data_IF_443264651576
#
_entry.id   IF_443264651576
#
_cell.length_a   1.000
_cell.length_b   1.000
_cell.length_c   1.000
_cell.angle_alpha   90.00
_cell.angle_beta   90.00
_cell.angle_gamma   90.00
#
_symmetry.space_group_name_H-M   'P 1'
#
loop_
_entity.id
_entity.type
_entity.pdbx_description
1 polymer ?
#
# COMPACT_ATOMS: atom_id res chain seq x y z
N UNK A 1 -30.63 -25.75 42.05
CA UNK A 1 -29.61 -26.12 40.99
C UNK A 1 -29.86 -25.13 39.21
N UNK A 2 -29.40 -24.26 39.59
CA UNK A 2 -28.88 -24.20 37.85
C UNK A 2 -28.03 -23.12 37.73
N UNK A 3 -27.12 -23.04 37.93
CA UNK A 3 -25.66 -22.78 38.11
C UNK A 3 -25.37 -21.82 36.69
N UNK A 4 -25.84 -20.63 36.07
CA UNK A 4 -25.48 -19.70 34.70
C UNK A 4 -24.08 -19.71 34.51
N UNK A 5 -23.42 -20.82 34.45
CA UNK A 5 -21.83 -20.06 33.63
C UNK A 5 -22.17 -19.20 32.52
N UNK A 6 -21.60 -18.35 32.67
CA UNK A 6 -21.70 -17.02 31.88
C UNK A 6 -20.75 -17.38 30.87
N UNK A 7 -20.48 -17.74 29.41
CA UNK A 7 -19.39 -17.81 28.77
C UNK A 7 -18.81 -16.60 28.13
N UNK A 8 -17.80 -16.68 29.04
CA UNK A 8 -16.76 -15.39 28.52
C UNK A 8 -16.03 -15.83 27.60
N UNK A 9 -16.83 -15.01 26.60
CA UNK A 9 -16.59 -15.21 25.15
C UNK A 9 -14.90 -14.29 24.78
N UNK A 10 -13.71 -15.22 25.02
CA UNK A 10 -12.56 -14.71 25.03
C UNK A 10 -12.78 -14.11 23.59
N UNK A 11 -13.09 -13.04 23.10
CA UNK A 11 -12.34 -12.81 21.72
C UNK A 11 -10.89 -13.06 21.49
N UNK A 12 -10.24 -13.54 21.34
CA UNK A 12 -9.10 -13.82 20.54
C UNK A 12 -8.79 -13.20 19.21
N UNK A 13 -8.98 -11.71 19.36
CA UNK A 13 -8.78 -11.02 18.41
C UNK A 13 -7.64 -9.92 18.56
N UNK A 14 -6.45 -10.34 19.23
CA UNK A 14 -4.86 -10.03 19.02
C UNK A 14 -4.82 -9.06 17.40
N UNK A 15 -5.70 -8.02 17.30
CA UNK A 15 -5.47 -7.36 15.89
C UNK A 15 -4.89 -6.05 16.32
N UNK A 16 -3.81 -5.60 15.95
CA UNK A 16 -3.44 -4.16 16.27
C UNK A 16 -3.83 -3.50 15.94
N UNK A 17 -4.53 -2.28 16.81
CA UNK A 17 -5.11 -1.34 16.40
C UNK A 17 -4.54 -0.36 15.83
N UNK A 18 -4.74 -0.13 14.61
CA UNK A 18 -3.35 1.07 13.89
C UNK A 18 -4.81 1.64 12.73
N UNK A 19 -5.24 2.72 13.53
CA UNK A 19 -5.94 3.43 12.59
C UNK A 19 -5.14 3.72 11.03
N UNK A 20 -6.99 3.90 10.01
CA UNK A 20 -6.21 5.08 8.74
C UNK A 20 -5.78 6.41 8.94
N UNK A 21 -5.00 6.74 8.13
CA UNK A 21 -4.93 8.28 7.96
C UNK A 21 -6.09 9.05 7.43
N UNK A 22 -6.58 8.36 6.05
CA UNK A 22 -7.90 9.17 5.40
C UNK A 22 -9.18 9.07 6.27
N UNK A 23 -9.85 9.90 6.78
CA UNK A 23 -10.58 10.90 7.51
C UNK A 23 -11.76 11.30 6.47
N UNK A 24 -12.72 11.18 6.75
CA UNK A 24 -14.37 11.67 6.16
C UNK A 24 -14.59 11.22 4.74
N UNK A 25 -14.30 9.91 4.55
CA UNK A 25 -14.69 9.37 3.20
C UNK A 25 -16.09 8.04 3.75
N UNK A 26 -17.18 7.87 3.17
CA UNK A 26 -18.62 7.48 3.21
C UNK A 26 -17.98 6.00 3.28
N UNK A 27 -18.37 5.03 4.75
CA UNK A 27 -18.11 3.59 5.14
C UNK A 27 -19.21 2.59 3.52
N UNK A 28 -19.95 3.15 3.15
CA UNK A 28 -20.89 3.17 2.62
C UNK A 28 -20.82 2.79 0.93
N UNK A 29 -19.45 3.72 0.26
CA UNK A 29 -18.83 3.89 -1.09
C UNK A 29 -17.78 3.14 -1.06
N UNK A 30 -17.33 3.22 0.01
CA UNK A 30 -15.64 3.15 0.37
C UNK A 30 -14.58 1.80 0.50
N UNK A 31 -13.87 1.13 0.33
CA UNK A 31 -13.03 -0.16 0.69
C UNK A 31 -12.03 0.03 0.78
N UNK A 32 -11.59 -0.06 2.27
CA UNK A 32 -10.14 -0.43 3.20
C UNK A 32 -9.40 -1.03 2.91
N UNK A 33 -7.96 -1.42 2.39
CA UNK A 33 -7.50 -2.61 2.56
C UNK A 33 -5.69 -2.07 3.26
N UNK A 34 -5.32 -2.91 4.31
CA UNK A 34 -3.95 -2.47 4.40
C UNK A 34 -2.73 -3.72 4.49
N UNK A 35 -1.61 -3.41 4.49
CA UNK A 35 -0.66 -4.34 4.42
C UNK A 35 0.11 -3.69 6.06
N UNK A 36 0.68 -4.65 6.50
CA UNK A 36 0.98 -4.01 8.29
C UNK A 36 2.39 -4.65 8.24
N UNK A 37 3.62 -4.40 8.83
CA UNK A 37 4.66 -4.82 8.81
C UNK A 37 5.23 -5.18 7.84
N UNK A 38 5.23 -4.82 6.17
CA UNK A 38 5.53 -5.47 5.29
C UNK A 38 7.53 -5.21 5.14
N UNK A 39 8.40 -6.42 4.52
CA UNK A 39 9.45 -6.35 4.24
C UNK A 39 9.97 -5.36 3.20
N UNK A 40 9.52 -4.13 3.13
CA UNK A 40 9.74 -2.99 1.65
C UNK A 40 10.19 -2.12 2.34
N UNK A 41 10.95 -1.52 1.30
CA UNK A 41 11.71 0.04 1.65
C UNK A 41 10.26 1.33 1.42
N UNK A 42 9.94 1.73 2.59
CA UNK A 42 8.99 2.77 2.67
C UNK A 42 9.73 3.96 1.52
N UNK A 43 10.70 4.15 1.66
CA UNK A 43 10.86 4.93 0.16
C UNK A 43 10.25 4.95 -1.09
N UNK A 44 10.85 3.03 -1.62
CA UNK A 44 9.82 2.87 -2.67
C UNK A 44 9.13 3.00 -2.85
N UNK A 45 8.35 1.93 -1.51
CA UNK A 45 6.40 2.09 -1.12
C UNK A 45 5.98 3.22 -1.39
N UNK A 46 6.46 4.74 -1.15
CA UNK A 46 5.84 5.71 -0.77
C UNK A 46 5.50 6.04 -2.64
N UNK A 47 6.83 6.03 -3.24
CA UNK A 47 6.89 6.33 -4.66
C UNK A 47 5.88 5.60 -5.62
N UNK A 48 5.36 4.65 -5.50
CA UNK A 48 4.45 3.23 -5.82
C UNK A 48 3.30 3.78 -5.43
N UNK A 49 2.67 4.00 -4.02
CA UNK A 49 1.51 4.27 -3.68
C UNK A 49 1.11 5.90 -4.70
N UNK A 50 2.04 6.95 -4.94
CA UNK A 50 1.97 8.05 -4.96
C UNK A 50 1.41 7.84 -6.64
N UNK A 51 2.27 6.86 -7.34
CA UNK A 51 2.12 6.69 -8.85
C UNK A 51 0.65 6.04 -9.14
N UNK A 52 0.22 5.13 -8.27
CA UNK A 52 -1.10 3.97 -8.61
C UNK A 52 -2.44 5.34 -7.71
N UNK A 53 -2.18 6.15 -7.13
CA UNK A 53 -3.12 7.07 -6.48
C UNK A 53 -3.84 7.72 -7.72
N UNK A 54 -5.03 7.66 -7.90
CA UNK A 54 -5.93 8.23 -8.53
C UNK A 54 -6.30 7.51 -9.97
N UNK A 55 -5.76 6.42 -10.32
CA UNK A 55 -5.84 5.17 -11.25
C UNK A 55 -7.55 4.56 -11.32
N UNK A 56 -7.82 3.85 -11.85
CA UNK A 56 -8.91 3.10 -11.83
C UNK A 56 -7.78 1.55 -11.46
N UNK A 57 -9.02 0.82 -10.95
CA UNK A 57 -8.42 -0.43 -9.98
C UNK A 57 -7.82 -1.31 -10.99
N UNK A 58 -8.25 -1.54 -12.21
CA UNK A 58 -7.33 -2.42 -13.79
C UNK A 58 -6.25 -1.69 -14.05
N UNK A 59 -6.19 -0.39 -14.16
CA UNK A 59 -5.24 -0.06 -14.49
C UNK A 59 -4.14 0.28 -13.54
N UNK A 60 -4.29 0.58 -12.14
CA UNK A 60 -3.11 -0.18 -11.04
C UNK A 60 -2.59 -1.08 -11.23
N UNK A 61 -3.49 -2.18 -11.13
CA UNK A 61 -2.88 -3.80 -11.78
C UNK A 61 -1.84 -3.74 -12.84
N UNK A 62 -2.59 -3.88 -13.78
CA UNK A 62 -1.55 -3.90 -15.57
C UNK A 62 -0.17 -2.70 -14.96
N UNK A 63 -0.09 -1.13 -14.44
CA UNK A 63 0.32 -0.84 -13.72
C UNK A 63 1.72 -1.69 -13.25
N UNK A 64 1.00 -2.36 -12.10
CA UNK A 64 2.53 -2.79 -11.02
C UNK A 64 2.93 -4.34 -11.89
N UNK A 65 2.33 -4.88 -12.42
CA UNK A 65 2.48 -6.09 -13.08
C UNK A 65 3.40 -5.67 -14.30
N UNK A 66 3.26 -4.14 -14.87
CA UNK A 66 4.56 -4.10 -15.89
C UNK A 66 5.71 -3.65 -15.51
N UNK A 67 5.58 -2.94 -14.06
CA UNK A 67 6.52 -2.38 -13.05
C UNK A 67 7.27 -3.71 -12.85
N UNK A 68 6.83 -4.78 -12.28
CA UNK A 68 7.31 -6.23 -11.74
C UNK A 68 8.03 -6.67 -13.03
N UNK A 69 7.34 -6.69 -14.13
CA UNK A 69 7.86 -6.91 -15.57
C UNK A 69 9.17 -6.16 -16.04
N UNK A 70 9.32 -5.15 -14.94
CA UNK A 70 10.27 -3.86 -15.60
C UNK A 70 10.73 -3.66 -16.89
N UNK A 71 9.17 -3.46 -17.71
CA UNK A 71 8.66 -3.16 -18.81
C UNK A 71 8.46 -1.22 -18.62
N UNK A 72 7.61 -0.55 -17.36
CA UNK A 72 7.28 0.39 -17.11
C UNK A 72 7.93 0.72 -16.08
N UNK A 73 8.71 1.84 -15.70
CA UNK A 73 9.78 2.63 -14.62
C UNK A 73 8.34 3.07 -13.72
N UNK A 74 8.95 3.36 -12.50
CA UNK A 74 7.91 4.25 -11.35
C UNK A 74 8.78 5.69 -11.30
N UNK A 75 8.12 6.80 -11.24
CA UNK A 75 8.56 8.25 -11.08
C UNK A 75 9.17 8.03 -9.73
N UNK A 76 10.30 8.49 -9.05
CA UNK A 76 10.87 8.83 -8.50
C UNK A 76 10.78 10.52 -7.83
N UNK A 77 9.72 10.74 -7.46
CA UNK A 77 9.41 12.47 -7.29
C UNK A 77 10.34 12.96 -5.95
N UNK A 78 10.42 12.12 -4.50
CA UNK A 78 10.79 12.42 -3.42
C UNK A 78 12.55 11.97 -3.23
N UNK A 79 12.27 10.64 -3.50
CA UNK A 79 13.75 10.06 -3.05
C UNK A 79 14.76 9.81 -4.16
N UNK A 80 15.00 11.19 -5.19
CA UNK A 80 15.69 11.34 -6.66
C UNK A 80 16.74 11.40 -6.55
N UNK A 81 18.00 11.91 -5.45
CA UNK A 81 19.19 11.82 -5.11
C UNK A 81 19.67 10.15 -5.73
N UNK A 82 21.05 10.52 -6.68
CA UNK A 82 21.27 9.50 -7.40
C UNK A 82 20.84 8.76 -8.08
N UNK A 83 19.32 9.02 -8.78
CA UNK A 83 18.61 8.03 -9.32
C UNK A 83 19.17 8.54 -11.06
N UNK A 84 18.97 7.21 -11.63
CA UNK A 84 19.06 7.33 -12.95
C UNK A 84 17.74 8.21 -13.65
N UNK A 85 18.12 9.10 -15.03
CA UNK A 85 17.03 9.43 -15.57
C UNK A 85 16.71 7.60 -16.51
N UNK A 86 15.09 7.84 -16.72
CA UNK A 86 14.36 6.92 -17.84
C UNK A 86 13.76 7.12 -18.49
N UNK A 87 13.54 6.53 -19.73
CA UNK A 87 12.56 6.75 -20.76
C UNK A 87 11.28 6.11 -20.22
N UNK A 88 10.45 6.80 -20.88
CA UNK A 88 9.03 6.13 -20.66
C UNK A 88 8.22 6.65 -19.78
N UNK A 89 8.55 7.77 -18.79
CA UNK A 89 8.31 8.15 -17.69
C UNK A 89 7.15 9.75 -18.47
N UNK A 90 6.22 9.77 -18.28
CA UNK A 90 5.28 11.26 -18.73
C UNK A 90 5.92 12.23 -17.63
N UNK A 91 6.06 13.39 -18.10
CA UNK A 91 6.40 14.53 -17.06
C UNK A 91 7.31 14.25 -15.54
N UNK A 92 8.09 13.60 -15.89
CA UNK A 92 9.47 13.34 -15.18
C UNK A 92 10.48 12.61 -15.70
N UNK A 93 11.30 13.32 -14.89
CA UNK A 93 12.96 12.60 -15.45
C UNK A 93 13.70 11.31 -14.94
N UNK A 94 13.88 11.15 -13.45
CA UNK A 94 14.19 9.92 -13.14
C UNK A 94 13.10 9.08 -12.66
N UNK A 95 13.40 7.65 -12.80
CA UNK A 95 13.07 6.51 -12.01
C UNK A 95 13.24 5.33 -12.29
N UNK A 96 13.05 4.06 -11.51
CA UNK A 96 13.63 3.22 -11.18
C UNK A 96 12.40 2.00 -11.02
N UNK A 97 12.55 0.69 -11.07
CA UNK A 97 11.50 -0.77 -11.15
C UNK A 97 11.51 -1.18 -9.63
N UNK A 98 11.21 -0.47 -8.63
CA UNK A 98 10.72 -0.94 -7.73
C UNK A 98 10.39 -2.62 -7.01
N UNK A 99 10.89 -3.40 -7.67
CA UNK A 99 10.12 -5.20 -8.14
C UNK A 99 9.28 -5.51 -6.40
N UNK A 100 10.06 -5.47 -5.44
CA UNK A 100 9.15 -5.69 -4.29
C UNK A 100 8.60 -4.81 -3.56
N UNK A 101 8.34 -3.36 -3.64
CA UNK A 101 7.27 -2.78 -3.12
C UNK A 101 5.83 -3.12 -4.23
N UNK A 102 6.16 -2.87 -5.62
CA UNK A 102 4.93 -3.46 -6.36
C UNK A 102 4.37 -4.73 -6.24
N UNK A 103 5.12 -5.69 -6.26
CA UNK A 103 4.02 -6.81 -5.94
C UNK A 103 3.84 -7.03 -4.13
N UNK A 104 3.80 -6.37 -3.13
CA UNK A 104 3.80 -5.93 -2.09
C UNK A 104 2.16 -5.29 -2.28
N UNK A 105 2.54 -4.02 -2.93
CA UNK A 105 1.07 -3.36 -2.96
C UNK A 105 -0.16 -4.16 -3.75
N UNK A 106 0.55 -4.80 -5.31
CA UNK A 106 -0.35 -5.39 -5.55
C UNK A 106 -1.46 -6.92 -4.44
N UNK A 107 -0.52 -7.24 -3.88
CA UNK A 107 -1.62 -8.22 -2.66
C UNK A 107 -2.27 -7.38 -2.03
N UNK A 108 -1.75 -6.09 -1.52
CA UNK A 108 -2.57 -5.18 -1.10
C UNK A 108 -4.12 -5.12 -2.02
N UNK A 109 -4.22 -4.44 -3.39
CA UNK A 109 -5.19 -4.31 -4.60
C UNK A 109 -5.91 -5.52 -3.97
N UNK A 110 -5.39 -6.72 -4.41
CA UNK A 110 -6.34 -8.05 -4.76
C UNK A 110 -6.93 -8.33 -3.36
N UNK A 111 -6.71 -8.11 -1.84
CA UNK A 111 -7.50 -7.87 -0.86
C UNK A 111 -7.88 -6.39 -0.82
N UNK A 112 -7.82 -5.67 -1.57
CA UNK A 112 -8.84 -4.51 -1.88
C UNK A 112 -9.79 -4.86 -2.45
N UNK A 113 -9.92 -5.98 -3.33
CA UNK A 113 -10.68 -5.88 -4.56
C UNK A 113 -11.85 -7.39 -3.82
N UNK A 114 -11.29 -8.24 -3.19
CA UNK A 114 -11.84 -9.06 -2.38
C UNK A 114 -12.93 -8.55 -1.52
N UNK A 115 -12.34 -7.56 -0.50
CA UNK A 115 -13.32 -6.59 0.57
C UNK A 115 -14.56 -5.88 -0.69
N UNK A 116 -13.92 -5.85 -1.80
CA UNK A 116 -14.91 -4.85 -2.92
C UNK A 116 -16.19 -5.90 -3.44
N UNK A 117 -15.80 -7.10 -3.39
CA UNK A 117 -16.44 -8.36 -4.60
C UNK A 117 -17.81 -8.34 -3.09
N UNK A 118 -17.43 -8.48 -1.93
CA UNK A 118 -17.85 -9.26 -0.83
C UNK A 118 -18.85 -7.90 -0.29
N UNK A 119 -18.63 -6.59 -0.35
CA UNK A 119 -19.26 -5.66 -0.29
C UNK A 119 -20.44 -5.66 -1.31
N UNK A 120 -20.94 -5.96 -2.50
CA UNK A 120 -20.98 -6.11 -4.07
C UNK A 120 -20.78 -4.97 -4.68
N UNK A 121 -20.01 -4.42 -4.42
CA UNK A 121 -19.61 -3.42 -5.00
C UNK A 121 -18.99 -3.60 -6.68
N UNK A 122 -19.00 -3.27 -8.03
CA UNK A 122 -18.93 -3.05 -9.19
C UNK A 122 -17.26 -2.83 -9.27
N UNK A 123 -16.54 -3.68 -9.77
CA UNK A 123 -14.97 -3.62 -9.92
C UNK A 123 -14.56 -2.55 -10.86
N UNK A 124 -15.27 -2.46 -11.84
CA UNK A 124 -15.04 -1.61 -13.06
C UNK A 124 -14.97 -0.02 -12.70
N UNK A 125 -15.95 0.00 -11.89
CA UNK A 125 -16.06 1.50 -11.35
C UNK A 125 -14.99 1.63 -10.58
N UNK A 126 -14.20 1.04 -9.73
CA UNK A 126 -13.54 1.15 -8.21
C UNK A 126 -12.12 1.95 -9.12
N UNK A 127 -12.33 3.18 -8.16
CA UNK A 127 -10.92 3.81 -7.92
C UNK A 127 -10.26 4.16 -6.96
N UNK A 128 -8.86 4.02 -6.76
CA UNK A 128 -8.06 4.63 -6.22
C UNK A 128 -7.59 5.92 -5.59
N UNK A 129 -8.35 6.06 -4.56
CA UNK A 129 -8.69 7.59 -3.50
C UNK A 129 -7.85 8.05 -3.06
N UNK A 130 -7.23 6.63 -2.14
CA UNK A 130 -6.06 7.17 -1.06
C UNK A 130 -5.13 5.61 -1.48
N UNK A 131 -3.76 6.42 -1.96
CA UNK A 131 -2.71 5.21 -1.55
C UNK A 131 -1.36 5.56 -0.91
N UNK A 132 -1.40 5.17 0.60
CA UNK A 132 0.13 5.67 1.20
C UNK A 132 0.41 4.82 1.74
N UNK A 133 1.89 4.75 2.35
CA UNK A 133 3.07 4.15 2.69
C UNK A 133 3.48 5.06 3.72
N UNK A 134 3.75 4.29 4.85
CA UNK A 134 4.12 4.68 6.72
C UNK A 134 5.49 3.81 6.78
N UNK A 135 6.99 4.27 7.62
CA UNK A 135 7.83 3.51 8.41
C UNK A 135 7.01 3.13 9.38
N UNK A 136 7.27 1.75 9.19
CA UNK A 136 6.96 0.57 10.52
C UNK A 136 7.78 0.53 11.46
N UNK A 137 7.77 -0.42 11.76
CA UNK A 137 8.71 -1.10 12.97
C UNK A 137 10.46 -1.52 12.73
N UNK A 138 11.17 -0.79 13.61
CA UNK A 138 12.39 -0.45 12.98
C UNK A 138 13.23 -2.15 13.80
N UNK A 139 13.40 -3.26 12.49
CA UNK A 139 14.19 -4.04 13.05
C UNK A 139 16.21 -3.53 13.63
N UNK A 140 15.68 -3.99 14.63
CA UNK A 140 17.31 -3.19 15.26
C UNK A 140 18.43 -4.64 15.17
N UNK A 141 19.59 -3.96 14.43
CA UNK A 141 20.34 -4.55 14.04
C UNK A 141 21.82 -3.99 14.26
N UNK A 142 23.08 -5.06 14.45
CA UNK A 142 24.49 -4.17 14.46
C UNK A 142 25.48 -4.63 13.80
N UNK A 143 26.23 -4.35 13.04
CA UNK A 143 27.62 -4.85 12.57
C UNK A 143 28.54 -4.80 12.94
N UNK A 144 29.81 -5.49 13.12
CA UNK A 144 30.47 -4.71 13.85
C UNK A 144 31.61 -4.57 12.69
N UNK A 145 32.05 -3.61 13.22
CA UNK A 145 33.60 -2.82 12.45
C UNK A 145 34.79 -2.67 12.40
N UNK A 146 35.81 -2.13 12.16
CA UNK A 146 37.10 -2.40 12.52
C UNK A 146 37.47 -1.15 13.71
N UNK A 147 37.96 -1.73 14.80
CA UNK A 147 38.96 -1.06 15.80
C UNK A 147 37.72 -1.13 17.17
N UNK A 148 37.33 -2.24 17.13
CA UNK A 148 35.79 -2.79 17.69
C UNK A 148 34.84 -2.29 18.27
N UNK A 149 34.39 -1.19 16.91
CA UNK A 149 33.03 -0.62 16.52
C UNK A 149 32.29 -1.25 16.48
N UNK A 150 30.96 -0.84 17.08
CA UNK A 150 29.34 -1.30 15.99
C UNK A 150 28.59 -0.73 15.57
N UNK A 151 28.46 -0.78 14.58
CA UNK A 151 27.20 0.30 13.81
C UNK A 151 26.05 -0.28 13.90
N UNK A 152 24.97 0.67 13.20
CA UNK A 152 23.54 0.13 13.43
C UNK A 152 23.16 -0.31 11.86
N UNK A 153 22.41 -1.45 11.98
CA UNK A 153 22.09 -2.21 10.22
C UNK A 153 20.55 -2.27 10.33
N UNK A 154 20.12 -0.87 10.70
CA UNK A 154 18.66 -1.13 11.12
C UNK A 154 18.06 -1.33 9.72
N UNK A 155 16.91 -2.13 10.13
CA UNK A 155 16.35 -2.66 8.93
C UNK A 155 14.63 -1.55 9.18
N UNK A 156 13.97 -1.00 8.04
CA UNK A 156 12.71 -0.03 7.95
C UNK A 156 11.77 -1.24 7.71
N UNK A 157 10.57 -1.53 8.57
CA UNK A 157 9.27 -2.12 8.10
C UNK A 157 7.95 -1.27 7.45
N UNK A 158 7.19 -1.31 6.68
CA UNK A 158 6.73 -0.37 5.84
C UNK A 158 5.06 -0.93 5.99
N UNK A 159 4.36 -0.07 6.44
CA UNK A 159 2.87 -0.28 6.82
C UNK A 159 2.34 0.72 5.31
N UNK A 160 1.64 -0.15 4.11
CA UNK A 160 0.56 0.63 3.61
C UNK A 160 -0.71 0.17 3.45
N UNK A 161 -1.62 1.46 3.03
CA UNK A 161 -2.77 1.91 3.24
C UNK A 161 -3.50 2.13 1.67
N UNK A 162 -4.43 1.94 1.47
CA UNK A 162 -5.29 1.72 0.13
C UNK A 162 -6.59 2.05 0.42
N UNK A 163 -7.01 2.98 -0.10
CA UNK A 163 -9.02 3.01 -0.38
C UNK A 163 -9.35 3.21 -1.58
N UNK A 164 -10.61 2.38 -1.96
CA UNK A 164 -10.75 2.56 -2.68
C UNK A 164 -12.28 3.25 -2.82
N UNK A 165 -12.63 4.16 -3.86
CA UNK A 165 -14.06 4.81 -4.01
C UNK A 165 -14.63 4.30 -5.11
N UNK A 166 -16.09 3.90 -5.24
CA UNK A 166 -17.02 3.81 -6.23
C UNK A 166 -16.79 5.04 -6.68
N UNK A 167 -16.82 5.28 -7.84
CA UNK A 167 -16.94 6.33 -8.94
C UNK A 167 -18.23 5.85 -9.40
N UNK A 168 -19.48 7.30 -8.73
CA UNK A 168 -20.81 7.23 -9.70
C UNK A 168 -20.83 7.21 -10.42
N UNK A 169 -21.28 6.60 -11.44
CA UNK A 169 -21.67 6.92 -12.99
C UNK A 169 -21.98 8.56 -13.42
N UNK A 170 -21.18 9.18 -13.44
CA UNK A 170 -21.46 10.61 -13.90
C UNK A 170 -22.52 10.43 -14.76
N UNK A 171 -23.37 10.34 -14.22
CA UNK A 171 -24.71 10.85 -15.53
C UNK A 171 -24.31 12.19 -15.92
N UNK A 172 -24.20 12.14 -17.38
CA UNK A 172 -23.96 13.69 -17.98
C UNK A 172 -25.24 14.37 -18.26
N UNK A 173 -25.64 14.96 -17.06
CA UNK A 173 -26.68 15.66 -17.89
C UNK A 173 -26.06 16.97 -19.39
N UNK A 174 -27.16 17.02 -20.47
CA UNK A 174 -26.85 17.86 -21.19
C UNK A 174 -26.01 18.92 -21.04
#
# INVERSE_FOLDING_TARGET
MHLLIGSRRWSLTCQTNWGYSATGFDPDLTVKASGRELRVSPKAAREVCAAVKGMMLDEAKEFLEQVIAKKKPVPFRRYKKKVPHRRGLQKFYCGRYPVKAAQKLLEVLENAEANAIYRGFDLESLRVVHAAAYPGTKLKRYIPRARGRATPKFETLCHMEVVLEQVGRRTGGE
#
